data_IF_119057007348
#
_entry.id   IF_119057007348
#
_cell.length_a   1.000
_cell.length_b   1.000
_cell.length_c   1.000
_cell.angle_alpha   90.00
_cell.angle_beta   90.00
_cell.angle_gamma   90.00
#
_symmetry.space_group_name_H-M   'P 1'
#
loop_
_entity.id
_entity.type
_entity.pdbx_description
1 polymer ?
#
# COMPACT_ATOMS: atom_id res chain seq x y z
N UNK A 1 10.76 -5.29 -18.48
CA UNK A 1 10.82 -3.77 -18.79
C UNK A 1 9.68 -3.24 -17.44
N UNK A 2 10.26 -2.30 -17.07
CA UNK A 2 9.71 -1.66 -15.42
C UNK A 2 8.12 -1.86 -15.28
N UNK A 3 7.53 -2.98 -14.46
CA UNK A 3 6.59 -2.73 -14.18
C UNK A 3 6.30 -1.47 -13.32
N UNK A 4 6.89 -0.56 -12.58
CA UNK A 4 7.07 0.47 -11.85
C UNK A 4 6.84 1.55 -13.08
N UNK A 5 7.25 1.74 -14.36
CA UNK A 5 6.86 2.98 -15.23
C UNK A 5 5.49 2.39 -15.74
N UNK A 6 4.81 1.51 -15.60
CA UNK A 6 3.22 1.40 -16.18
C UNK A 6 2.44 1.52 -15.06
N UNK A 7 2.97 1.37 -13.95
CA UNK A 7 1.99 1.81 -12.74
C UNK A 7 1.71 3.31 -12.66
N UNK A 8 2.99 3.97 -13.12
CA UNK A 8 2.74 5.48 -13.10
C UNK A 8 1.68 5.92 -13.97
N UNK A 9 1.72 5.58 -15.49
CA UNK A 9 0.70 5.84 -16.44
C UNK A 9 -0.82 5.96 -16.50
N UNK A 10 -0.83 4.73 -16.22
CA UNK A 10 -2.59 4.44 -15.60
C UNK A 10 -2.82 4.83 -14.32
N UNK A 11 -2.15 5.23 -13.24
CA UNK A 11 -2.61 6.49 -11.86
C UNK A 11 -2.83 7.99 -12.56
N UNK A 12 -2.28 8.27 -13.77
CA UNK A 12 -2.54 9.65 -13.94
C UNK A 12 -3.28 9.96 -14.70
N UNK A 13 -4.48 9.71 -15.21
CA UNK A 13 -5.04 10.20 -16.34
C UNK A 13 -6.87 10.79 -15.81
N UNK A 14 -6.82 11.19 -14.41
CA UNK A 14 -8.28 11.46 -13.72
C UNK A 14 -8.55 12.90 -13.21
N UNK A 15 -9.75 13.34 -13.35
CA UNK A 15 -10.35 14.41 -13.02
C UNK A 15 -10.87 14.70 -11.78
N UNK A 16 -11.33 16.00 -11.48
CA UNK A 16 -11.36 16.62 -10.29
C UNK A 16 -11.80 15.45 -8.75
N UNK A 17 -12.95 14.84 -8.97
CA UNK A 17 -13.60 13.82 -8.04
C UNK A 17 -13.00 12.81 -7.85
N UNK A 18 -12.26 11.88 -8.81
CA UNK A 18 -10.89 11.20 -8.58
C UNK A 18 -9.63 11.79 -7.84
N UNK A 19 -9.27 12.95 -8.09
CA UNK A 19 -8.11 13.27 -7.31
C UNK A 19 -8.33 13.56 -5.69
N UNK A 20 -9.64 14.03 -5.54
CA UNK A 20 -9.96 14.09 -3.97
C UNK A 20 -10.46 12.81 -3.14
N UNK A 21 -10.54 11.33 -3.84
CA UNK A 21 -10.47 10.25 -3.38
C UNK A 21 -8.56 9.96 -3.42
N UNK A 22 -7.91 10.20 -4.57
CA UNK A 22 -6.67 9.62 -4.34
C UNK A 22 -5.90 10.08 -3.38
N UNK A 23 -6.29 11.53 -2.96
CA UNK A 23 -5.96 12.43 -1.87
C UNK A 23 -6.10 11.62 -0.95
N UNK A 24 -7.01 11.11 -0.43
CA UNK A 24 -7.79 10.30 0.98
C UNK A 24 -6.88 8.77 0.76
N UNK A 25 -6.81 7.83 -0.29
CA UNK A 25 -5.84 6.91 0.18
C UNK A 25 -4.80 7.60 -0.05
N UNK A 26 -3.96 8.50 -0.37
CA UNK A 26 -2.69 8.98 0.16
C UNK A 26 -2.71 8.99 1.72
N UNK A 27 -3.26 10.13 1.66
CA UNK A 27 -2.95 10.35 3.59
C UNK A 27 -3.51 8.65 4.62
N UNK A 28 -3.90 8.54 4.15
CA UNK A 28 -4.48 7.11 4.91
C UNK A 28 -3.33 6.09 4.70
N UNK A 29 -2.67 5.83 3.68
CA UNK A 29 -1.63 5.07 3.77
C UNK A 29 -0.35 5.77 4.15
N UNK A 30 0.12 7.03 4.03
CA UNK A 30 0.98 7.75 4.76
C UNK A 30 0.97 7.86 6.33
N UNK A 31 -0.06 7.67 6.78
CA UNK A 31 -0.51 7.76 8.60
C UNK A 31 -0.36 5.95 9.09
N UNK A 32 -0.66 5.37 8.44
CA UNK A 32 -0.15 3.60 8.53
C UNK A 32 1.00 3.56 8.66
N UNK A 33 1.85 4.03 7.53
CA UNK A 33 3.18 3.63 7.03
C UNK A 33 4.18 4.51 8.14
N UNK A 34 3.63 6.10 8.56
CA UNK A 34 4.25 6.89 9.63
C UNK A 34 4.78 5.91 10.86
N UNK A 35 3.07 5.24 11.27
CA UNK A 35 2.89 4.83 12.68
C UNK A 35 3.95 2.75 12.38
N UNK A 36 4.20 2.59 11.47
CA UNK A 36 4.59 0.82 11.38
C UNK A 36 6.34 1.97 11.54
N UNK A 37 7.10 2.62 10.75
CA UNK A 37 8.18 3.11 11.24
C UNK A 37 8.47 3.68 12.56
N UNK A 38 7.22 4.26 13.16
CA UNK A 38 7.40 5.03 14.66
C UNK A 38 7.82 3.86 15.51
N UNK A 39 7.01 3.04 14.97
CA UNK A 39 7.00 2.01 16.13
C UNK A 39 7.80 1.06 16.06
N UNK A 40 8.63 0.27 14.75
CA UNK A 40 9.89 -0.41 14.39
C UNK A 40 10.84 -0.11 14.81
N UNK A 41 10.99 1.66 15.18
CA UNK A 41 12.31 2.33 15.15
C UNK A 41 12.46 2.16 16.88
N UNK A 42 11.09 2.35 18.02
CA UNK A 42 11.15 1.48 19.17
C UNK A 42 11.93 -0.15 19.55
N UNK A 43 11.77 -1.04 18.66
CA UNK A 43 12.44 -2.38 18.60
C UNK A 43 11.37 -2.80 19.30
N UNK A 44 12.62 -3.42 20.27
CA UNK A 44 11.39 -4.71 21.40
C UNK A 44 9.19 -4.17 22.02
N UNK A 45 10.16 -2.91 22.75
CA UNK A 45 9.12 -2.12 23.17
C UNK A 45 8.17 -1.63 22.42
N UNK A 46 8.52 -1.31 20.89
CA UNK A 46 7.26 -1.10 20.16
C UNK A 46 6.65 -2.17 19.40
N UNK A 47 6.50 -3.21 19.80
CA UNK A 47 6.11 -4.77 19.00
C UNK A 47 4.70 -4.43 19.33
N UNK A 48 3.98 -4.19 20.29
CA UNK A 48 2.80 -3.71 20.00
C UNK A 48 2.03 -2.71 19.27
N UNK A 49 2.42 -1.90 19.42
CA UNK A 49 2.39 -0.79 18.38
C UNK A 49 2.28 -0.74 16.65
N UNK A 50 3.77 -1.64 16.12
CA UNK A 50 3.97 -2.27 15.42
C UNK A 50 2.82 -3.15 14.87
N UNK A 51 2.79 -4.03 15.51
CA UNK A 51 1.80 -4.84 15.42
C UNK A 51 -0.10 -4.69 15.28
N UNK A 52 -0.39 -3.53 16.01
CA UNK A 52 -1.37 -3.03 15.55
C UNK A 52 -1.23 -1.81 14.17
N UNK A 53 -0.36 -1.37 13.76
CA UNK A 53 -0.04 -0.64 12.56
C UNK A 53 0.19 -1.54 11.53
N UNK A 54 0.45 -3.02 11.43
CA UNK A 54 0.93 -3.96 10.66
C UNK A 54 -0.73 -4.47 10.16
N UNK A 55 -1.61 -4.62 11.50
CA UNK A 55 -3.03 -4.92 11.35
C UNK A 55 -3.70 -3.66 10.44
N UNK A 56 -3.85 -2.83 10.70
CA UNK A 56 -4.30 -1.83 10.02
C UNK A 56 -4.20 -1.57 8.43
N UNK A 57 -2.39 -2.15 8.42
CA UNK A 57 -1.89 -1.82 6.71
C UNK A 57 -2.63 -3.33 6.43
N UNK A 58 -2.67 -4.18 7.08
CA UNK A 58 -3.30 -5.85 6.35
C UNK A 58 -4.86 -5.09 5.68
N UNK A 59 -5.34 -4.29 6.56
CA UNK A 59 -6.89 -4.22 6.42
C UNK A 59 -6.78 -3.15 5.21
N UNK A 60 -5.89 -2.38 5.09
CA UNK A 60 -5.65 -1.17 3.79
C UNK A 60 -5.72 -2.06 2.70
N UNK A 61 -4.56 -2.91 2.80
CA UNK A 61 -4.61 -4.02 1.22
C UNK A 61 -5.72 -4.97 1.18
N UNK A 62 -6.45 -5.43 2.01
CA UNK A 62 -7.62 -5.69 1.68
C UNK A 62 -8.80 -5.27 1.09
N UNK A 63 -8.99 -3.95 1.63
CA UNK A 63 -10.07 -2.95 1.00
C UNK A 63 -9.35 -2.67 -0.71
N UNK A 64 -8.51 -2.25 -0.73
CA UNK A 64 -7.68 -2.08 -2.09
C UNK A 64 -7.78 -3.34 -2.98
N UNK A 65 -7.52 -3.87 -2.45
CA UNK A 65 -7.92 -5.58 -3.27
C UNK A 65 -9.12 -5.81 -3.80
N UNK A 66 -9.90 -5.41 -2.96
CA UNK A 66 -11.68 -5.85 -3.21
C UNK A 66 -11.92 -5.02 -4.20
N UNK A 67 -11.48 -3.77 -3.76
CA UNK A 67 -11.83 -2.01 -5.16
C UNK A 67 -11.01 -2.66 -6.48
N UNK A 68 -9.39 -2.81 -6.14
CA UNK A 68 -9.10 -2.94 -7.52
C UNK A 68 -9.63 -4.27 -9.06
N UNK A 69 -10.40 -5.01 -7.73
CA UNK A 69 -10.56 -6.55 -8.59
C UNK A 69 -12.58 -6.58 -9.14
N UNK A 70 -13.47 -5.26 -8.25
CA UNK A 70 -14.22 -4.94 -9.61
C UNK A 70 -13.98 -4.42 -10.52
N UNK A 71 -15.34 -5.49 -11.18
CA UNK A 71 -15.93 -5.66 -12.79
C UNK A 71 -15.39 -3.70 -13.29
N UNK A 72 -16.11 -2.80 -12.38
CA UNK A 72 -16.02 -1.09 -13.31
C UNK A 72 -14.63 -0.45 -12.70
N UNK A 73 -13.18 -1.09 -11.93
CA UNK A 73 -12.35 -0.60 -12.21
C UNK A 73 -11.66 0.12 -13.43
N UNK A 74 -11.45 1.40 -13.41
CA UNK A 74 -10.78 1.26 -14.51
C UNK A 74 -9.24 1.40 -15.34
N UNK A 75 -8.68 0.53 -14.15
CA UNK A 75 -7.06 0.45 -14.30
C UNK A 75 -7.05 -0.89 -15.30
N UNK A 76 -6.06 -0.55 -16.04
CA UNK A 76 -5.75 -1.87 -17.03
C UNK A 76 -5.01 -3.17 -15.82
N UNK A 77 -5.79 -4.22 -16.65
CA UNK A 77 -5.82 -5.90 -15.79
C UNK A 77 -4.13 -6.01 -15.92
N UNK A 78 -3.05 -5.50 -16.05
CA UNK A 78 -1.89 -6.15 -15.82
C UNK A 78 -1.61 -4.94 -14.67
N UNK A 79 -2.17 -3.44 -14.32
CA UNK A 79 -2.02 -3.09 -13.43
C UNK A 79 -2.88 -3.37 -11.81
N UNK A 80 -4.10 -3.72 -12.26
CA UNK A 80 -4.81 -4.68 -11.49
C UNK A 80 -3.89 -5.80 -10.68
N UNK A 81 -4.12 -7.07 -11.97
CA UNK A 81 -2.54 -7.78 -11.43
C UNK A 81 -1.74 -7.53 -10.58
N UNK A 82 -1.05 -6.73 -10.96
CA UNK A 82 0.12 -6.34 -9.77
C UNK A 82 -0.20 -5.98 -8.70
N UNK A 83 -0.95 -4.75 -8.50
CA UNK A 83 -1.54 -4.71 -7.27
C UNK A 83 -1.98 -5.64 -6.07
N UNK A 84 -2.92 -6.41 -6.97
CA UNK A 84 -3.44 -8.20 -6.28
C UNK A 84 -2.18 -8.40 -5.63
N UNK A 85 -1.48 -8.87 -6.62
CA UNK A 85 0.14 -9.29 -5.96
C UNK A 85 0.74 -8.80 -5.01
N UNK A 86 0.87 -7.70 -5.15
CA UNK A 86 1.54 -7.20 -4.00
C UNK A 86 0.51 -6.65 -2.29
N UNK A 87 -0.62 -6.64 -2.57
CA UNK A 87 -1.74 -6.92 -1.82
C UNK A 87 -1.67 -8.58 -0.75
N UNK A 88 -1.53 -9.39 -1.69
CA UNK A 88 -0.88 -11.37 -1.10
C UNK A 88 0.29 -11.38 -0.64
N UNK A 89 1.72 -10.35 -1.09
CA UNK A 89 2.83 -10.29 -0.64
C UNK A 89 2.54 -9.71 0.78
N UNK A 90 2.10 -8.62 0.85
CA UNK A 90 1.92 -8.04 1.80
C UNK A 90 0.70 -8.48 3.45
N UNK A 91 0.21 -9.39 2.35
CA UNK A 91 -0.57 -9.79 3.77
C UNK A 91 0.24 -10.86 4.21
N UNK A 92 0.73 -11.99 3.26
CA UNK A 92 2.09 -13.04 3.84
C UNK A 92 3.24 -12.53 5.01
N UNK A 93 3.79 -11.49 4.07
CA UNK A 93 5.24 -10.70 4.78
C UNK A 93 4.50 -9.80 6.43
N UNK A 94 3.29 -9.72 5.96
CA UNK A 94 3.06 -9.29 7.57
C UNK A 94 2.62 -10.08 8.88
N UNK A 95 2.28 -11.20 8.51
CA UNK A 95 2.37 -12.58 9.02
C UNK A 95 3.28 -12.76 9.49
N UNK A 96 4.47 -12.89 8.71
CA UNK A 96 6.30 -12.96 8.98
C UNK A 96 6.74 -12.33 10.02
N UNK A 97 6.19 -10.63 9.62
CA UNK A 97 6.78 -9.85 10.61
C UNK A 97 6.55 -9.91 12.42
N UNK A 98 4.69 -10.46 12.44
CA UNK A 98 4.11 -10.73 13.71
C UNK A 98 4.57 -11.96 13.88
N UNK A 99 5.06 -12.89 13.65
CA UNK A 99 5.73 -13.68 13.67
C UNK A 99 6.89 -13.76 14.46
N UNK A 100 7.79 -12.34 14.11
CA UNK A 100 9.21 -11.94 14.68
C UNK A 100 10.30 -13.02 13.69
N UNK A 101 9.40 -13.48 12.24
CA UNK A 101 10.60 -14.31 11.43
C UNK A 101 11.25 -13.12 9.75
N UNK A 102 10.11 -11.75 9.82
CA UNK A 102 10.88 -10.84 8.99
C UNK A 102 10.96 -9.55 9.66
N UNK A 103 11.29 -8.64 8.50
CA UNK A 103 11.29 -7.51 9.16
C UNK A 103 10.54 -6.48 8.23
N UNK A 104 9.88 -5.35 9.14
CA UNK A 104 8.86 -4.77 8.22
C UNK A 104 9.47 -4.04 7.39
N UNK A 105 10.54 -3.32 7.06
CA UNK A 105 11.15 -2.31 5.73
C UNK A 105 10.83 -3.19 4.46
N UNK A 106 10.62 -4.09 4.34
CA UNK A 106 9.55 -3.92 2.97
C UNK A 106 8.19 -3.85 2.84
N UNK A 107 7.76 -3.38 3.74
CA UNK A 107 6.58 -3.28 3.61
C UNK A 107 5.87 -1.86 3.71
N UNK A 108 7.31 -1.34 3.97
CA UNK A 108 7.30 0.32 3.96
C UNK A 108 7.83 0.51 2.91
N UNK A 109 8.33 -0.03 2.04
CA UNK A 109 9.13 0.15 0.96
C UNK A 109 7.98 0.00 -0.32
N UNK A 110 7.20 -0.86 -0.45
CA UNK A 110 6.02 -1.04 -0.95
C UNK A 110 4.92 -0.19 -0.55
N UNK A 111 4.63 0.46 0.50
CA UNK A 111 3.69 1.39 0.86
C UNK A 111 4.48 2.81 0.06
N UNK A 112 5.50 3.10 0.56
CA UNK A 112 6.31 4.34 -0.32
C UNK A 112 5.96 4.05 -1.62
N UNK A 113 6.27 3.28 -2.43
CA UNK A 113 5.95 3.37 -3.35
C UNK A 113 4.83 3.26 -4.51
N UNK A 114 3.75 2.79 -3.70
CA UNK A 114 1.89 3.29 -4.09
C UNK A 114 2.03 4.71 -3.82
N UNK A 115 2.69 5.34 -2.87
CA UNK A 115 2.34 6.66 -2.47
C UNK A 115 3.18 7.75 -3.84
N UNK A 116 3.86 7.33 -4.05
CA UNK A 116 4.74 7.67 -4.98
C UNK A 116 4.26 7.61 -6.43
N UNK A 117 3.43 6.37 -6.74
CA UNK A 117 2.62 6.23 -7.75
C UNK A 117 1.33 6.99 -7.70
N UNK A 118 0.44 7.23 -6.53
CA UNK A 118 -0.82 7.83 -6.47
C UNK A 118 -0.23 9.19 -6.61
N UNK A 119 0.95 9.97 -6.07
CA UNK A 119 1.37 11.53 -6.41
C UNK A 119 1.93 11.85 -7.71
N UNK A 120 2.12 10.87 -8.50
CA UNK A 120 2.64 11.02 -9.71
C UNK A 120 1.44 11.09 -10.94
N UNK A 121 0.67 10.09 -10.42
CA UNK A 121 -0.76 10.36 -11.02
C UNK A 121 -1.86 11.23 -10.60
N UNK A 122 -1.27 12.80 -9.82
CA UNK A 122 -2.27 13.20 -9.32
C UNK A 122 -1.54 14.68 -9.50
N UNK A 123 -0.30 14.78 -10.41
CA UNK A 123 -0.10 15.95 -11.04
C UNK A 123 -0.42 16.55 -12.56
#
# INVERSE_FOLDING_TARGET
MNALLKAKSAYSAAKAPTRTAKNLEYEVIARVTRRMVAAAQKGKPGFTELAAALTDNRKLWSIFSVEVASPGNPLPDELKAQLLSLGEFTHQHTSKVLARKADVRLLVEINTAIMRGLRSGAS
#
